data_IF_203592245810
#
_entry.id   IF_203592245810
#
_cell.length_a   1.000
_cell.length_b   1.000
_cell.length_c   1.000
_cell.angle_alpha   90.00
_cell.angle_beta   90.00
_cell.angle_gamma   90.00
#
_symmetry.space_group_name_H-M   'P 1'
#
loop_
_entity.id
_entity.type
_entity.pdbx_description
1 polymer ?
#
# COMPACT_ATOMS: atom_id res chain seq x y z
N UNK A 1 30.92 11.01 9.75
CA UNK A 1 32.35 10.21 10.27
C UNK A 1 32.00 10.03 11.54
N UNK A 2 31.17 11.35 11.77
CA UNK A 2 30.51 11.04 14.01
C UNK A 2 29.61 9.94 13.59
N UNK A 3 28.72 9.67 12.56
CA UNK A 3 27.25 8.70 12.80
C UNK A 3 28.49 7.08 12.75
N UNK A 4 29.41 6.90 12.64
CA UNK A 4 29.60 5.52 12.38
C UNK A 4 29.76 5.01 14.18
N UNK A 5 29.52 3.55 14.18
CA UNK A 5 29.44 3.39 16.04
C UNK A 5 31.17 3.62 16.39
N UNK A 6 31.56 3.06 15.82
CA UNK A 6 33.42 3.40 16.20
C UNK A 6 33.63 4.75 16.25
N UNK A 7 32.96 5.62 15.78
CA UNK A 7 32.76 7.42 16.06
C UNK A 7 32.36 7.96 16.62
N UNK A 8 31.38 7.15 17.53
CA UNK A 8 30.35 8.02 18.83
C UNK A 8 31.32 8.02 19.99
N UNK A 9 30.81 9.53 20.36
CA UNK A 9 31.73 9.46 21.33
C UNK A 9 33.21 10.76 21.23
N UNK A 10 33.50 10.25 20.10
CA UNK A 10 34.64 11.13 19.70
C UNK A 10 34.36 12.80 19.51
N UNK A 11 34.67 13.26 20.16
CA UNK A 11 34.69 14.83 19.48
C UNK A 11 35.03 15.42 18.47
N UNK A 12 34.23 16.22 17.42
CA UNK A 12 35.00 16.98 16.18
C UNK A 12 34.76 18.45 16.66
N UNK A 13 36.32 19.30 15.95
CA UNK A 13 35.63 20.50 15.99
C UNK A 13 34.70 21.02 14.88
N UNK A 14 34.03 22.11 14.63
CA UNK A 14 33.33 22.73 13.95
C UNK A 14 33.75 23.86 13.22
N UNK A 15 33.44 24.44 12.00
CA UNK A 15 33.89 25.66 11.58
C UNK A 15 33.91 26.98 12.70
N UNK A 16 32.63 26.71 13.70
CA UNK A 16 32.56 28.22 14.56
C UNK A 16 34.23 27.52 15.31
N UNK A 17 34.48 26.76 15.50
CA UNK A 17 35.79 26.77 16.62
C UNK A 17 35.01 25.66 17.50
N UNK A 18 33.92 25.50 17.78
CA UNK A 18 33.06 25.29 18.63
C UNK A 18 33.21 22.89 18.37
N UNK A 19 33.34 22.68 19.66
CA UNK A 19 33.37 21.28 20.04
C UNK A 19 32.45 20.08 19.70
N UNK A 20 31.88 19.18 18.81
CA UNK A 20 30.85 18.44 18.70
C UNK A 20 30.74 17.12 18.92
N UNK A 21 29.66 16.47 19.38
CA UNK A 21 30.11 14.82 19.68
C UNK A 21 28.63 14.33 19.45
N UNK A 22 28.67 13.22 18.76
CA UNK A 22 27.51 12.84 19.35
C UNK A 22 27.85 11.03 20.22
N UNK A 23 26.85 11.27 21.16
CA UNK A 23 27.11 10.28 22.71
C UNK A 23 26.51 9.08 21.73
N UNK A 24 26.69 8.18 22.65
CA UNK A 24 26.51 6.56 22.38
C UNK A 24 24.99 6.46 22.60
N UNK A 25 24.29 7.13 23.30
CA UNK A 25 22.52 6.71 23.53
C UNK A 25 21.74 7.51 22.55
N UNK A 26 22.56 8.06 21.54
CA UNK A 26 21.84 8.74 20.57
C UNK A 26 21.40 7.50 19.06
N UNK A 27 20.67 7.10 18.71
CA UNK A 27 20.01 6.77 17.24
C UNK A 27 19.53 7.97 16.67
N UNK A 28 19.67 7.26 15.25
CA UNK A 28 18.69 7.87 14.59
C UNK A 28 17.98 7.10 13.41
N UNK A 29 16.77 7.12 13.35
CA UNK A 29 15.97 6.35 12.59
C UNK A 29 15.15 7.24 11.65
N UNK A 30 15.88 6.53 10.32
CA UNK A 30 15.60 7.99 8.92
C UNK A 30 14.16 6.69 8.29
N UNK A 31 13.02 6.84 7.81
CA UNK A 31 12.34 6.38 7.05
C UNK A 31 12.47 7.31 5.56
N UNK A 32 12.46 6.20 4.69
CA UNK A 32 12.59 6.46 3.25
C UNK A 32 11.70 5.87 2.00
N UNK A 33 11.66 6.53 1.57
CA UNK A 33 9.90 6.31 0.47
C UNK A 33 10.92 5.71 -1.04
N UNK A 34 10.79 4.37 -1.10
CA UNK A 34 12.10 4.17 -2.17
C UNK A 34 11.09 5.04 -3.71
N UNK A 35 9.93 4.92 -3.75
CA UNK A 35 9.46 5.32 -5.12
C UNK A 35 9.86 6.67 -5.34
N UNK A 36 10.33 7.68 -4.58
CA UNK A 36 10.54 8.89 -4.66
C UNK A 36 12.10 9.49 -5.13
N UNK A 37 12.03 9.52 -6.73
CA UNK A 37 12.91 9.51 -7.36
C UNK A 37 13.87 11.11 -6.99
N UNK A 38 13.48 11.89 -6.20
CA UNK A 38 14.20 13.12 -5.55
C UNK A 38 14.89 12.43 -4.89
N UNK A 39 15.02 11.25 -3.78
CA UNK A 39 15.89 10.41 -3.01
C UNK A 39 17.37 10.07 -3.60
N UNK A 40 17.19 9.51 -4.88
CA UNK A 40 18.24 8.93 -5.85
C UNK A 40 19.69 9.34 -5.40
N UNK A 41 19.71 11.24 -5.54
CA UNK A 41 20.74 11.91 -5.21
C UNK A 41 21.23 11.71 -3.71
N UNK A 42 20.80 10.99 -3.01
CA UNK A 42 21.14 11.00 -1.59
C UNK A 42 22.87 10.52 -0.95
N UNK A 43 23.77 11.15 -1.54
CA UNK A 43 25.14 10.37 -1.19
C UNK A 43 25.62 9.43 -0.90
N UNK A 44 25.97 8.12 -1.57
CA UNK A 44 26.67 7.08 -1.18
C UNK A 44 27.32 7.32 0.18
N UNK A 45 28.08 8.15 0.41
CA UNK A 45 29.00 8.17 1.96
C UNK A 45 27.78 8.30 3.08
N UNK A 46 27.12 8.98 2.96
CA UNK A 46 25.65 9.11 4.08
C UNK A 46 24.72 7.09 4.00
N UNK A 47 24.25 6.97 2.87
CA UNK A 47 23.91 5.41 2.69
C UNK A 47 25.04 4.52 3.42
N UNK A 48 25.80 4.24 3.37
CA UNK A 48 26.84 3.23 4.12
C UNK A 48 26.84 3.17 5.40
N UNK A 49 26.40 4.44 6.34
CA UNK A 49 26.73 4.74 7.56
C UNK A 49 25.26 4.22 8.67
N UNK A 50 24.29 3.84 7.67
CA UNK A 50 22.78 3.10 8.69
C UNK A 50 22.35 1.86 7.96
N UNK A 51 21.96 1.46 8.74
CA UNK A 51 21.65 0.14 8.45
C UNK A 51 20.35 0.05 7.57
N UNK A 52 20.24 -0.98 6.73
CA UNK A 52 19.26 -0.59 5.66
C UNK A 52 17.95 -1.80 6.32
N UNK A 53 16.55 -1.65 6.84
CA UNK A 53 16.08 -2.23 7.12
C UNK A 53 14.56 -1.63 6.28
N UNK A 54 13.78 -2.48 4.95
CA UNK A 54 13.03 -2.74 4.53
C UNK A 54 12.08 -3.28 5.06
N UNK A 55 10.69 -2.80 4.83
CA UNK A 55 9.75 -2.85 5.60
C UNK A 55 8.54 -3.11 4.35
N UNK A 56 8.33 -4.08 4.01
CA UNK A 56 7.36 -4.56 2.96
C UNK A 56 6.04 -4.19 3.04
N UNK A 57 5.04 -4.26 1.67
CA UNK A 57 3.89 -4.07 1.52
C UNK A 57 3.35 -4.96 2.41
N UNK A 58 3.81 -6.63 2.71
CA UNK A 58 3.20 -8.26 3.29
C UNK A 58 3.59 -7.57 4.88
N UNK A 59 4.86 -7.47 5.21
CA UNK A 59 5.02 -6.93 6.91
C UNK A 59 4.04 -5.71 7.53
N UNK A 60 3.33 -4.94 6.27
CA UNK A 60 2.93 -3.67 6.66
C UNK A 60 1.69 -4.30 6.92
N UNK A 61 1.19 -4.93 6.56
CA UNK A 61 -0.42 -5.72 6.40
C UNK A 61 -1.17 -5.93 7.80
N UNK A 62 0.17 -6.06 8.96
CA UNK A 62 -0.21 -6.34 10.77
C UNK A 62 -1.07 -4.74 10.80
N UNK A 63 -0.77 -3.52 10.35
CA UNK A 63 -1.50 -2.23 10.59
C UNK A 63 -3.18 -2.12 10.12
N UNK A 64 -3.30 -3.27 9.51
CA UNK A 64 -5.02 -3.50 8.97
C UNK A 64 -5.89 -3.90 10.06
N UNK A 65 -5.98 -3.31 11.26
CA UNK A 65 -6.61 -3.89 12.52
C UNK A 65 -7.82 -3.62 12.79
N UNK A 66 -8.27 -2.94 11.70
CA UNK A 66 -9.65 -2.24 11.52
C UNK A 66 -9.96 -2.04 13.04
N UNK A 67 -9.27 -1.58 13.87
CA UNK A 67 -10.00 -1.25 15.34
C UNK A 67 -11.22 -0.33 15.97
N UNK A 68 -11.50 0.67 14.43
CA UNK A 68 -12.56 1.30 14.71
C UNK A 68 -13.87 1.29 14.17
N UNK A 69 -13.73 -0.39 13.77
CA UNK A 69 -14.90 -1.32 12.97
C UNK A 69 -15.87 -1.85 14.21
N UNK A 70 -17.00 -1.77 14.78
CA UNK A 70 -17.59 -2.58 15.51
C UNK A 70 -18.18 -4.01 15.43
N UNK A 71 -18.30 -4.33 14.07
CA UNK A 71 -19.48 -5.25 13.45
C UNK A 71 -18.75 -5.89 12.63
N UNK A 72 -18.95 -7.32 12.41
CA UNK A 72 -17.83 -7.89 11.35
C UNK A 72 -16.60 -7.41 10.63
N UNK A 73 -15.75 -7.41 11.92
CA UNK A 73 -14.26 -6.52 12.14
C UNK A 73 -13.67 -7.50 11.57
N UNK A 74 -13.49 -8.94 12.02
CA UNK A 74 -12.48 -10.05 11.77
C UNK A 74 -12.56 -10.00 10.32
N UNK A 75 -13.77 -10.33 9.46
CA UNK A 75 -14.10 -10.39 7.90
C UNK A 75 -13.55 -9.45 6.70
N UNK A 76 -14.04 -8.15 7.35
CA UNK A 76 -13.37 -7.16 6.96
C UNK A 76 -11.88 -6.67 6.81
N UNK A 77 -11.51 -7.50 8.40
CA UNK A 77 -9.49 -7.06 8.00
C UNK A 77 -8.82 -8.50 7.14
N UNK A 78 -9.75 -9.64 7.32
CA UNK A 78 -9.26 -10.36 6.41
C UNK A 78 -9.36 -10.09 4.66
N UNK A 79 -10.58 -9.78 4.12
CA UNK A 79 -10.80 -9.24 2.88
C UNK A 79 -9.84 -7.98 2.63
N UNK A 80 -10.09 -6.55 3.60
CA UNK A 80 -8.55 -6.04 3.25
C UNK A 80 -7.32 -6.40 2.85
N UNK A 81 -6.92 -7.32 3.31
CA UNK A 81 -5.62 -8.52 3.66
C UNK A 81 -5.29 -8.94 2.14
N UNK A 82 -6.85 -9.61 2.11
CA UNK A 82 -6.90 -10.63 0.55
C UNK A 82 -6.78 -9.73 -0.39
N UNK A 83 -7.61 -8.50 -0.40
CA UNK A 83 -7.59 -7.47 -1.60
C UNK A 83 -6.06 -6.89 -1.74
N UNK A 84 -5.44 -6.19 -0.44
CA UNK A 84 -4.19 -5.53 -0.60
C UNK A 84 -3.86 -7.16 -1.26
N UNK A 85 -3.27 -7.82 -1.33
CA UNK A 85 -2.90 -9.17 -1.72
C UNK A 85 -2.78 -9.20 -2.82
N UNK A 86 -4.08 -9.19 -3.86
CA UNK A 86 -4.31 -9.34 -4.91
C UNK A 86 -4.09 -8.54 -5.37
N UNK A 87 -4.27 -7.06 -5.27
CA UNK A 87 -3.86 -5.74 -5.87
C UNK A 87 -2.02 -5.78 -6.01
N UNK A 88 -1.36 -5.72 -5.28
CA UNK A 88 0.05 -6.10 -5.57
C UNK A 88 0.22 -6.90 -6.05
N UNK A 89 -0.19 -8.11 -5.92
CA UNK A 89 -0.02 -9.15 -7.18
C UNK A 89 0.02 -8.83 -8.37
N UNK A 90 -0.91 -7.87 -8.76
CA UNK A 90 -1.60 -7.63 -9.88
C UNK A 90 -0.94 -6.12 -10.71
N UNK A 91 -0.27 -5.56 -9.89
CA UNK A 91 0.99 -4.45 -9.82
C UNK A 91 2.08 -5.19 -10.58
N UNK A 92 2.23 -5.88 -10.12
CA UNK A 92 3.64 -6.83 -10.09
C UNK A 92 3.41 -7.09 -11.54
N UNK A 93 2.76 -7.64 -11.60
CA UNK A 93 2.33 -8.83 -13.21
C UNK A 93 2.06 -7.53 -14.47
N UNK A 94 0.72 -6.61 -14.18
CA UNK A 94 0.62 -6.04 -14.89
C UNK A 94 1.15 -5.14 -15.46
N UNK A 95 1.83 -4.06 -14.62
CA UNK A 95 2.24 -2.65 -14.34
C UNK A 95 3.30 -2.86 -14.60
N UNK A 96 4.21 -3.83 -14.63
CA UNK A 96 5.84 -4.27 -14.75
C UNK A 96 6.75 -3.14 -13.91
N UNK A 97 5.54 -2.85 -12.57
CA UNK A 97 6.15 -2.19 -11.56
C UNK A 97 7.25 -2.93 -10.85
N UNK A 98 8.51 -2.40 -10.31
CA UNK A 98 9.16 -2.74 -9.33
C UNK A 98 8.20 -2.97 -8.25
N UNK A 99 8.93 -3.84 -7.22
CA UNK A 99 8.36 -4.19 -5.70
C UNK A 99 7.92 -3.15 -5.18
N UNK A 100 9.03 -1.65 -5.46
CA UNK A 100 8.94 -0.83 -4.70
C UNK A 100 7.75 0.04 -4.55
N UNK A 101 6.91 -0.57 -6.02
CA UNK A 101 4.99 0.53 -6.27
C UNK A 101 4.40 -0.39 -5.78
N UNK A 102 4.31 -1.59 -4.28
CA UNK A 102 3.21 -1.93 -3.67
C UNK A 102 2.67 -1.20 -2.86
N UNK A 103 1.54 -1.13 -2.47
CA UNK A 103 0.49 -0.59 -1.32
C UNK A 103 0.95 -1.18 0.13
N UNK A 104 1.25 -0.55 0.68
CA UNK A 104 1.12 -1.23 2.34
C UNK A 104 -0.24 -0.81 2.78
N UNK A 105 -0.22 -1.48 4.09
CA UNK A 105 -1.37 -2.09 4.94
C UNK A 105 -2.34 -0.71 4.75
N UNK A 106 -1.39 0.79 5.74
CA UNK A 106 -2.28 1.79 5.90
C UNK A 106 -2.79 2.46 5.18
N UNK A 107 -2.74 2.02 3.39
CA UNK A 107 -3.61 2.66 2.66
C UNK A 107 -4.95 1.57 2.76
N UNK A 108 -5.36 0.09 3.18
CA UNK A 108 -6.25 -0.74 3.60
C UNK A 108 -6.85 -0.31 4.79
N UNK A 109 -6.08 0.01 5.59
CA UNK A 109 -6.54 0.83 6.87
C UNK A 109 -7.65 1.87 6.59
N UNK A 110 -7.56 2.67 5.85
CA UNK A 110 -8.22 3.57 5.50
C UNK A 110 -10.04 3.23 5.60
N UNK A 111 -10.24 1.59 5.37
CA UNK A 111 -11.37 1.32 5.35
C UNK A 111 -12.55 1.68 6.30
N UNK A 112 -11.73 1.55 7.39
CA UNK A 112 -12.13 2.08 8.50
C UNK A 112 -13.57 3.56 8.45
N UNK A 113 -13.00 4.65 7.37
CA UNK A 113 -13.28 5.45 7.21
C UNK A 113 -14.87 5.15 6.43
N UNK A 114 -15.06 4.07 5.92
CA UNK A 114 -15.80 3.65 4.34
C UNK A 114 -16.74 2.90 4.86
N UNK A 115 -16.76 2.70 6.77
CA UNK A 115 -17.40 1.16 7.11
C UNK A 115 -18.81 1.94 8.27
N UNK A 116 -19.81 1.36 7.98
CA UNK A 116 -21.16 1.98 8.33
C UNK A 116 -21.41 0.57 9.06
N UNK A 117 -22.22 0.27 10.00
CA UNK A 117 -22.36 -0.09 10.62
C UNK A 117 -22.34 -1.66 10.52
N UNK A 118 -20.55 -2.08 10.16
CA UNK A 118 -19.97 -3.37 10.13
C UNK A 118 -20.21 -3.69 8.19
N UNK A 119 -20.51 -2.53 7.00
CA UNK A 119 -20.79 -2.96 6.11
C UNK A 119 -19.16 -1.98 5.48
N UNK A 120 -18.57 -2.42 4.69
CA UNK A 120 -17.22 -1.99 4.46
C UNK A 120 -17.75 -1.43 2.73
N UNK A 121 -17.47 -0.40 2.70
CA UNK A 121 -17.52 0.50 1.18
C UNK A 121 -16.20 0.40 0.47
N UNK A 122 -15.91 -0.99 -0.23
CA UNK A 122 -14.65 -0.64 -0.63
C UNK A 122 -14.59 -0.38 -1.93
N UNK A 123 -15.35 0.28 -2.68
CA UNK A 123 -15.77 1.06 -3.98
C UNK A 123 -15.52 2.35 -3.61
N UNK A 124 -15.91 3.05 -2.37
CA UNK A 124 -15.77 4.11 -1.94
C UNK A 124 -13.80 4.07 -1.59
N UNK A 125 -13.29 3.11 -0.99
CA UNK A 125 -12.04 3.17 -0.71
C UNK A 125 -11.33 3.00 -1.67
N UNK A 126 -11.75 2.39 -3.11
CA UNK A 126 -11.09 2.68 -4.40
C UNK A 126 -10.72 3.76 -4.76
N UNK A 127 -11.87 4.36 -5.50
CA UNK A 127 -11.86 5.65 -5.62
C UNK A 127 -11.35 6.58 -5.32
N UNK A 128 -11.42 6.94 -4.17
CA UNK A 128 -11.01 8.16 -2.91
C UNK A 128 -9.45 8.31 -2.58
N UNK A 129 -8.86 6.57 -2.49
CA UNK A 129 -7.37 6.34 -2.43
C UNK A 129 -7.07 5.39 -2.91
N UNK A 130 -6.90 4.06 -3.84
CA UNK A 130 -6.47 3.42 -4.47
C UNK A 130 -6.33 3.74 -5.87
N UNK A 131 -7.62 4.15 -6.41
CA UNK A 131 -7.27 4.47 -7.39
C UNK A 131 -6.82 5.77 -7.82
N UNK A 132 -6.31 6.43 -7.03
CA UNK A 132 -6.09 7.97 -7.20
C UNK A 132 -4.51 8.34 -7.36
N UNK A 133 -3.79 7.29 -6.85
CA UNK A 133 -2.47 6.76 -6.22
C UNK A 133 -2.24 5.87 -7.63
N UNK A 134 -2.68 5.12 -7.93
CA UNK A 134 -2.34 4.52 -9.08
C UNK A 134 -2.37 4.80 -10.47
N UNK A 135 -3.66 6.34 -10.55
CA UNK A 135 -3.41 6.63 -11.95
C UNK A 135 -2.10 7.55 -11.68
N UNK A 136 -2.05 8.15 -11.12
CA UNK A 136 -0.59 8.48 -10.94
C UNK A 136 0.72 7.86 -10.82
N UNK A 137 0.57 6.75 -10.51
CA UNK A 137 1.91 5.82 -10.95
C UNK A 137 1.87 5.04 -12.27
N UNK A 138 0.78 5.08 -13.15
CA UNK A 138 0.04 4.76 -13.95
C UNK A 138 0.65 6.30 -15.55
N UNK A 139 0.66 7.16 -14.60
CA UNK A 139 0.55 8.77 -15.71
C UNK A 139 1.61 8.48 -16.37
N UNK A 140 1.11 9.00 -17.90
CA UNK A 140 2.21 8.74 -19.30
C UNK A 140 2.17 7.30 -19.87
N UNK A 141 1.76 6.46 -19.15
CA UNK A 141 1.71 5.46 -19.88
C UNK A 141 0.47 4.88 -20.79
N UNK A 142 0.94 4.73 -22.57
CA UNK A 142 -0.08 4.25 -23.42
C UNK A 142 -1.03 3.46 -23.20
N UNK A 143 -1.02 2.60 -22.36
CA UNK A 143 -2.08 1.40 -21.89
C UNK A 143 -2.46 1.60 -20.42
N UNK A 144 -2.46 3.04 -19.62
CA UNK A 144 -2.88 3.11 -18.45
C UNK A 144 -4.31 2.43 -18.67
N UNK A 145 -5.36 3.09 -19.23
CA UNK A 145 -6.68 2.63 -19.26
C UNK A 145 -6.70 0.93 -18.72
N UNK A 146 -6.30 0.19 -19.43
CA UNK A 146 -6.42 -1.48 -19.98
C UNK A 146 -5.53 -1.79 -18.61
N UNK A 147 -4.77 -1.41 -17.69
CA UNK A 147 -3.80 -1.79 -16.67
C UNK A 147 -5.04 -1.37 -15.64
N UNK A 148 -5.56 0.15 -15.21
CA UNK A 148 -6.31 -0.12 -14.59
C UNK A 148 -7.93 -0.57 -14.27
N UNK A 149 -8.23 -1.09 -15.14
CA UNK A 149 -9.30 -1.98 -15.39
C UNK A 149 -9.05 -3.53 -14.89
N UNK A 150 -7.49 -4.17 -15.18
CA UNK A 150 -7.47 -4.84 -14.57
C UNK A 150 -6.94 -5.00 -13.14
N UNK A 151 -6.22 -3.66 -12.73
CA UNK A 151 -5.90 -3.44 -11.60
C UNK A 151 -7.28 -3.76 -10.07
N UNK A 152 -8.77 -2.91 -11.09
CA UNK A 152 -9.51 -2.66 -10.52
C UNK A 152 -10.16 -4.33 -10.31
N UNK A 153 -10.26 -4.88 -11.52
CA UNK A 153 -10.78 -6.42 -11.31
C UNK A 153 -9.90 -6.70 -10.38
N UNK A 154 -8.55 -7.07 -10.19
CA UNK A 154 -7.88 -7.59 -9.03
C UNK A 154 -8.33 -7.58 -7.60
N UNK A 155 -8.13 -6.61 -7.31
CA UNK A 155 -8.70 -5.55 -6.28
C UNK A 155 -10.21 -6.26 -5.84
N UNK A 156 -11.37 -6.54 -6.63
CA UNK A 156 -12.05 -7.22 -6.36
C UNK A 156 -11.93 -8.62 -6.09
N UNK A 157 -12.77 -8.97 -4.67
CA UNK A 157 -12.67 -10.16 -4.61
C UNK A 157 -13.69 -11.19 -4.80
N UNK A 158 -14.10 -12.59 -5.58
CA UNK A 158 -15.06 -12.68 -6.44
C UNK A 158 -15.64 -13.97 -5.43
N UNK A 159 -15.62 -13.18 -3.96
CA UNK A 159 -17.08 -13.08 -3.48
C UNK A 159 -18.44 -12.49 -3.25
N UNK A 160 -18.52 -12.48 -3.65
CA UNK A 160 -20.58 -12.57 -3.65
C UNK A 160 -21.27 -13.46 -3.96
N UNK A 161 -22.28 -14.13 -3.56
CA UNK A 161 -22.60 -15.23 -3.81
C UNK A 161 -23.64 -14.86 -4.20
N UNK A 162 -24.16 -14.93 -5.70
CA UNK A 162 -24.97 -15.13 -6.85
C UNK A 162 -26.38 -14.40 -6.63
N UNK A 163 -27.15 -14.02 -7.52
CA UNK A 163 -28.56 -13.00 -8.09
C UNK A 163 -28.21 -12.03 -8.96
N UNK A 164 -29.35 -12.00 -9.64
CA UNK A 164 -29.62 -10.47 -10.57
C UNK A 164 -28.65 -10.22 -11.24
N UNK A 165 -29.05 -10.06 -12.66
CA UNK A 165 -30.45 -10.52 -13.84
C UNK A 165 -30.20 -11.52 -14.60
N UNK A 166 -30.92 -12.41 -14.59
CA UNK A 166 -31.62 -13.42 -15.92
C UNK A 166 -32.76 -13.78 -15.34
N UNK A 167 -33.91 -12.72 -15.05
CA UNK A 167 -35.30 -13.28 -15.19
C UNK A 167 -36.04 -12.42 -15.57
N UNK A 168 -36.14 -12.34 -17.58
CA UNK A 168 -37.00 -12.21 -18.49
C UNK A 168 -37.85 -12.85 -18.74
N UNK A 169 -38.49 -13.34 -18.28
CA UNK A 169 -39.74 -14.23 -19.23
C UNK A 169 -39.79 -14.80 -20.10
N UNK A 170 -39.76 -16.03 -20.40
CA UNK A 170 -40.75 -16.57 -21.59
C UNK A 170 -41.32 -17.61 -21.58
N UNK A 171 -42.47 -18.06 -21.37
CA UNK A 171 -43.42 -18.89 -21.75
C UNK A 171 -45.11 -18.50 -21.27
N UNK A 172 -45.92 -18.64 -21.87
CA UNK A 172 -46.33 -20.25 -22.68
C UNK A 172 -47.25 -20.08 -23.82
N UNK A 173 -47.37 -21.03 -25.02
CA UNK A 173 -47.89 -21.64 -25.36
C UNK A 173 -47.74 -22.73 -25.93
N UNK A 174 -48.64 -24.13 -25.07
CA UNK A 174 -48.78 -25.56 -25.32
C UNK A 174 -50.03 -25.30 -26.65
N UNK A 175 -50.32 -26.16 -27.86
CA UNK A 175 -51.21 -26.73 -27.98
C UNK A 175 -50.76 -28.83 -28.15
N UNK A 176 -51.87 -29.08 -27.58
CA UNK A 176 -52.34 -30.58 -28.53
C UNK A 176 -54.15 -30.45 -28.02
N UNK A 177 -54.85 -31.15 -29.00
CA UNK A 177 -54.35 -32.73 -29.27
C UNK A 177 -53.93 -32.84 -30.91
#
# INVERSE_FOLDING_TARGET
>A
VCLEEDYRGNSVTLPSSDTFTIPENVYIIGTMNDIDRSVESMDFALRRRFAWHEITAAESAHIIDASNISNNKDDIVEEAKKRMENLNNALVAEANLGEEYKLGGAYFKKIEKYCDGGNADWQALWDNHLGVILREYLRGRENAGDIMEKLKKAYKTNDSSAQEDAASNSTPENPAP
#
